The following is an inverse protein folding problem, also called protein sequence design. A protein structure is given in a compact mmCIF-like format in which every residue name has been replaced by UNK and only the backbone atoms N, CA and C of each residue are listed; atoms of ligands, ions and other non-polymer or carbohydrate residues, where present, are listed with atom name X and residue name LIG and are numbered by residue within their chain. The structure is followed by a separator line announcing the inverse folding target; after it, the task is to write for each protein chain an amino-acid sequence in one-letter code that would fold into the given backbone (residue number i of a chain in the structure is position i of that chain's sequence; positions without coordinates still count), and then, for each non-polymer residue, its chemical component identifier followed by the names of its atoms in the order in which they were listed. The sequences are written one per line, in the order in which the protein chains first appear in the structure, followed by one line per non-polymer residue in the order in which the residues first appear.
data_IF_450859168283
#
_entry.id   IF_450859168283
#
_cell.length_a   1.000
_cell.length_b   1.000
_cell.length_c   1.000
_cell.angle_alpha   90.00
_cell.angle_beta   90.00
_cell.angle_gamma   90.00
#
_symmetry.space_group_name_H-M   'P 1'
#
loop_
_entity.id
_entity.type
_entity.pdbx_description
1 polymer ?
#
# COMPACT_ATOMS: atom_id res chain seq x y z
N UNK A 1 19.00 -20.56 57.24
CA UNK A 1 20.40 -20.37 58.03
C UNK A 1 21.44 -19.69 57.14
N UNK A 2 22.01 -18.46 57.18
CA UNK A 2 23.13 -18.22 55.97
C UNK A 2 23.17 -18.45 54.28
N UNK A 3 22.63 -17.05 53.79
CA UNK A 3 23.57 -15.52 53.23
C UNK A 3 24.65 -15.81 53.09
N UNK A 4 25.15 -16.15 51.72
CA UNK A 4 26.32 -15.36 51.01
C UNK A 4 26.19 -14.62 49.33
N UNK A 5 26.62 -13.34 50.13
CA UNK A 5 26.89 -12.14 49.22
C UNK A 5 28.01 -12.71 48.20
N UNK A 6 27.90 -12.11 46.89
CA UNK A 6 29.31 -11.97 46.26
C UNK A 6 29.01 -11.05 45.13
N UNK A 7 29.12 -9.42 45.90
CA UNK A 7 29.28 -8.63 44.37
C UNK A 7 30.38 -9.35 43.66
N UNK A 8 30.03 -9.11 42.32
CA UNK A 8 30.57 -8.65 41.02
C UNK A 8 30.41 -7.07 40.59
N UNK A 9 30.93 -5.98 40.66
CA UNK A 9 31.04 -4.98 40.19
C UNK A 9 32.34 -5.07 39.06
N UNK A 10 32.00 -4.45 37.68
CA UNK A 10 32.93 -3.75 36.83
C UNK A 10 31.75 -3.91 35.43
N UNK A 11 32.26 -2.90 34.82
CA UNK A 11 32.96 -1.89 34.19
C UNK A 11 32.14 -1.28 33.27
N UNK A 12 32.24 0.27 33.31
CA UNK A 12 31.59 1.04 33.01
C UNK A 12 32.19 1.51 31.45
N UNK A 13 31.55 1.46 30.22
CA UNK A 13 32.34 1.52 29.20
C UNK A 13 31.38 2.79 28.36
N UNK A 14 31.61 3.94 28.82
CA UNK A 14 31.21 5.12 27.96
C UNK A 14 31.47 5.49 26.60
N UNK A 15 30.91 4.87 25.42
CA UNK A 15 31.68 5.36 24.20
C UNK A 15 30.59 6.60 23.76
N UNK A 16 31.63 7.43 23.80
CA UNK A 16 30.96 8.86 23.26
C UNK A 16 31.11 9.13 21.95
N UNK A 17 30.57 8.65 20.70
CA UNK A 17 31.10 8.99 19.64
C UNK A 17 30.01 10.31 19.22
N UNK A 18 31.23 11.49 19.24
CA UNK A 18 30.86 12.49 18.86
C UNK A 18 30.78 12.78 17.15
N UNK A 19 29.45 13.07 16.89
CA UNK A 19 29.24 13.48 15.35
C UNK A 19 29.68 14.88 14.94
N UNK A 20 30.51 15.46 14.36
CA UNK A 20 31.36 16.27 13.92
C UNK A 20 30.74 16.12 12.86
N UNK A 21 29.64 17.14 12.44
CA UNK A 21 29.07 17.50 10.88
C UNK A 21 29.95 18.97 10.46
N UNK A 22 30.87 18.58 9.41
CA UNK A 22 31.20 19.54 8.77
C UNK A 22 30.22 20.10 7.45
N UNK A 23 30.53 21.54 7.71
CA UNK A 23 29.57 22.35 6.43
C UNK A 23 30.59 22.12 4.94
N UNK A 24 30.20 21.36 4.38
CA UNK A 24 30.61 21.63 2.63
C UNK A 24 29.47 22.46 2.03
N UNK A 25 30.45 23.48 1.72
CA UNK A 25 29.96 24.28 0.42
C UNK A 25 30.07 23.79 -1.05
N UNK A 26 28.67 23.25 -1.66
CA UNK A 26 29.11 23.23 -3.05
C UNK A 26 28.90 24.83 -3.87
N UNK A 27 30.34 24.96 -4.03
CA UNK A 27 31.04 25.71 -5.36
C UNK A 27 31.19 24.70 -6.73
N UNK A 28 30.45 24.37 -7.65
CA UNK A 28 30.94 23.98 -8.93
C UNK A 28 30.35 24.52 -9.43
N UNK A 29 30.17 26.07 -10.19
CA UNK A 29 29.74 26.43 -11.57
C UNK A 29 28.78 25.35 -12.70
N UNK A 30 27.63 25.12 -12.47
CA UNK A 30 27.10 24.77 -13.76
C UNK A 30 27.12 26.07 -14.67
N UNK A 31 27.66 25.51 -16.05
CA UNK A 31 27.69 26.87 -16.88
C UNK A 31 26.44 27.54 -17.57
N UNK A 32 25.80 28.20 -16.74
CA UNK A 32 24.53 28.74 -17.38
C UNK A 32 25.31 29.42 -18.84
N UNK A 33 24.93 28.32 -20.13
CA UNK A 33 24.43 28.64 -21.30
C UNK A 33 23.22 29.68 -21.60
N UNK A 34 23.36 30.66 -21.12
CA UNK A 34 22.26 32.18 -21.60
C UNK A 34 21.86 31.54 -23.09
N UNK A 35 20.42 30.84 -22.50
CA UNK A 35 19.47 31.70 -24.25
C UNK A 35 18.49 32.28 -23.48
N UNK A 36 19.18 33.92 -23.58
CA UNK A 36 17.98 34.88 -23.29
C UNK A 36 16.46 35.06 -24.57
N UNK A 37 15.67 34.68 -24.42
CA UNK A 37 14.65 34.50 -25.76
C UNK A 37 13.21 34.42 -25.04
N UNK A 38 12.98 36.20 -24.70
CA UNK A 38 11.15 36.66 -24.59
C UNK A 38 10.54 35.85 -23.49
N UNK A 39 9.42 36.99 -23.16
CA UNK A 39 8.73 37.08 -22.43
C UNK A 39 7.09 36.11 -22.91
N UNK A 40 7.20 34.78 -23.63
CA UNK A 40 6.45 34.06 -24.65
C UNK A 40 6.38 32.81 -23.96
N UNK A 41 5.57 32.54 -23.54
CA UNK A 41 4.67 30.98 -22.81
C UNK A 41 5.29 30.44 -23.80
N UNK A 42 6.48 29.54 -23.61
CA UNK A 42 6.81 27.73 -24.07
C UNK A 42 5.87 27.32 -23.33
N UNK A 43 4.64 27.21 -23.66
CA UNK A 43 4.21 25.76 -23.05
C UNK A 43 4.62 24.71 -23.25
N UNK A 44 5.91 23.88 -22.79
CA UNK A 44 6.24 22.67 -22.45
C UNK A 44 5.14 21.63 -22.87
N UNK A 45 5.14 21.02 -23.87
CA UNK A 45 3.96 19.93 -24.02
C UNK A 45 3.74 18.69 -22.29
N UNK A 46 2.61 19.61 -21.95
CA UNK A 46 2.43 18.28 -20.64
C UNK A 46 2.46 16.99 -21.57
N UNK A 47 3.59 16.76 -20.48
CA UNK A 47 3.61 15.01 -21.33
C UNK A 47 2.75 14.20 -20.60
N UNK A 48 2.15 13.51 -21.48
CA UNK A 48 0.21 12.84 -21.18
C UNK A 48 1.09 11.85 -20.25
N UNK A 49 0.31 11.75 -19.43
CA UNK A 49 0.73 10.46 -18.17
C UNK A 49 0.58 9.11 -18.77
N UNK A 50 1.89 8.68 -18.62
CA UNK A 50 2.01 7.08 -18.73
C UNK A 50 0.80 6.41 -18.08
N UNK A 51 0.77 5.66 -19.56
CA UNK A 51 -0.61 4.16 -18.63
C UNK A 51 0.06 3.68 -17.01
N UNK A 52 1.28 3.88 -16.78
CA UNK A 52 1.17 3.03 -15.92
C UNK A 52 0.96 4.21 -14.31
N UNK A 53 1.62 5.73 -14.94
CA UNK A 53 1.06 6.63 -13.73
C UNK A 53 -0.82 7.01 -14.05
N UNK A 54 -1.26 6.78 -14.99
CA UNK A 54 -3.04 6.83 -14.69
C UNK A 54 -3.50 5.64 -13.97
N UNK A 55 -3.04 4.47 -13.69
CA UNK A 55 -3.20 3.52 -13.36
C UNK A 55 -3.28 3.37 -11.56
N UNK A 56 -2.18 4.14 -11.76
CA UNK A 56 -1.98 4.06 -10.08
C UNK A 56 -2.53 5.35 -9.42
N UNK A 57 -2.99 6.50 -10.53
CA UNK A 57 -3.51 7.21 -10.20
C UNK A 57 -5.27 7.01 -10.01
N UNK A 58 -5.82 6.22 -10.94
CA UNK A 58 -7.18 5.16 -10.23
C UNK A 58 -7.04 4.59 -9.13
N UNK A 59 -6.34 3.61 -9.22
CA UNK A 59 -6.37 2.69 -8.05
C UNK A 59 -6.67 3.69 -6.56
N UNK A 60 -5.49 4.66 -6.77
CA UNK A 60 -5.40 5.62 -5.45
C UNK A 60 -6.71 6.64 -5.39
N UNK A 61 -7.22 7.25 -6.20
CA UNK A 61 -8.50 7.94 -6.47
C UNK A 61 -9.53 6.69 -5.70
N UNK A 62 -9.84 5.56 -5.97
CA UNK A 62 -10.81 4.88 -5.76
C UNK A 62 -10.30 3.89 -3.89
N UNK A 63 -9.13 3.96 -3.96
CA UNK A 63 -8.95 3.97 -2.13
C UNK A 63 -9.41 4.84 -1.44
N UNK A 64 -9.26 6.18 -1.51
CA UNK A 64 -9.75 7.30 -1.32
C UNK A 64 -11.23 7.17 -1.20
N UNK A 65 -11.94 6.95 -2.39
CA UNK A 65 -13.58 7.13 -2.42
C UNK A 65 -14.12 6.17 -1.76
N UNK A 66 -13.49 5.03 -1.55
CA UNK A 66 -13.60 3.98 -0.22
C UNK A 66 -13.73 4.11 1.04
N UNK A 67 -12.87 4.70 1.43
CA UNK A 67 -12.49 5.43 2.79
C UNK A 67 -13.40 6.55 3.17
N UNK A 68 -13.43 7.20 2.07
CA UNK A 68 -14.54 8.24 2.51
C UNK A 68 -16.18 8.35 2.39
N UNK A 69 -16.32 7.06 2.03
CA UNK A 69 -17.81 6.15 1.74
C UNK A 69 -18.07 5.49 3.24
N UNK A 70 -16.71 5.53 3.41
CA UNK A 70 -17.19 4.40 5.20
C UNK A 70 -16.58 3.33 5.21
N UNK A 71 -15.74 2.70 4.18
CA UNK A 71 -15.03 1.62 4.19
C UNK A 71 -14.55 1.17 5.11
N UNK A 72 -13.75 0.28 5.25
CA UNK A 72 -12.69 -0.25 6.31
C UNK A 72 -11.63 0.11 5.82
N UNK A 73 -10.66 0.11 6.11
CA UNK A 73 -9.30 0.24 5.76
C UNK A 73 -8.36 -0.76 6.48
N UNK A 74 -7.61 -1.93 5.40
CA UNK A 74 -6.76 -2.83 5.90
C UNK A 74 -4.84 -2.74 5.86
N UNK A 75 -4.79 -3.19 6.68
CA UNK A 75 -3.14 -3.03 6.27
C UNK A 75 -2.78 -4.81 6.35
N UNK A 76 -2.00 -4.56 5.14
CA UNK A 76 -1.72 -5.97 4.25
C UNK A 76 -0.18 -6.29 4.32
N UNK A 77 -0.14 -7.25 4.88
CA UNK A 77 1.26 -8.13 5.09
C UNK A 77 1.40 -9.21 4.08
N UNK A 78 2.73 -9.90 4.10
CA UNK A 78 2.95 -10.94 3.46
C UNK A 78 4.51 -11.74 4.02
N UNK A 79 3.85 -13.02 4.16
CA UNK A 79 5.18 -13.99 4.58
C UNK A 79 5.07 -15.01 3.67
N UNK A 80 6.08 -15.83 3.46
CA UNK A 80 6.54 -17.33 2.74
C UNK A 80 5.39 -18.38 3.55
N UNK A 81 5.03 -19.32 2.60
CA UNK A 81 4.39 -20.31 3.38
C UNK A 81 4.59 -21.11 4.20
N UNK A 82 4.53 -21.12 5.45
CA UNK A 82 5.41 -21.93 6.52
C UNK A 82 6.48 -21.36 7.34
N UNK A 83 6.87 -20.24 7.45
CA UNK A 83 7.26 -19.18 8.00
C UNK A 83 6.72 -18.67 9.30
N UNK A 84 7.64 -18.45 10.50
CA UNK A 84 7.25 -17.96 11.54
C UNK A 84 5.82 -16.63 11.42
N UNK A 85 5.10 -16.44 12.59
CA UNK A 85 4.04 -15.65 12.71
C UNK A 85 4.70 -14.24 13.08
N UNK A 86 6.33 -14.06 13.54
CA UNK A 86 7.06 -13.00 13.45
C UNK A 86 7.45 -12.55 12.05
N UNK A 87 7.65 -13.39 10.96
CA UNK A 87 7.97 -12.99 9.56
C UNK A 87 7.26 -12.05 8.85
N UNK A 88 6.13 -11.43 8.92
CA UNK A 88 5.42 -10.79 8.07
C UNK A 88 5.52 -9.48 7.83
N UNK A 89 5.77 -9.50 6.44
CA UNK A 89 6.34 -7.93 5.95
C UNK A 89 5.02 -7.20 4.95
N UNK A 90 4.89 -5.49 5.66
CA UNK A 90 4.09 -4.68 5.28
C UNK A 90 4.27 -4.68 3.78
N UNK A 91 3.31 -5.21 2.88
CA UNK A 91 2.98 -5.22 1.55
C UNK A 91 2.25 -3.54 1.17
N UNK A 92 1.52 -2.93 2.11
CA UNK A 92 0.40 -1.94 1.81
C UNK A 92 -0.84 -1.83 2.47
N UNK A 93 -1.76 -0.68 2.38
CA UNK A 93 -3.34 -0.88 2.29
C UNK A 93 -4.12 -1.21 1.64
N UNK A 94 -5.60 -1.68 1.69
CA UNK A 94 -6.46 -1.67 1.02
C UNK A 94 -7.66 -1.44 1.95
N UNK A 95 -8.89 -0.83 0.87
CA UNK A 95 -10.09 0.20 1.48
C UNK A 95 -10.61 -0.97 1.15
N UNK A 96 -11.91 -1.47 1.73
CA UNK A 96 -12.71 -2.28 1.36
C UNK A 96 -14.18 -1.60 1.89
N UNK A 97 -15.14 -1.71 0.58
CA UNK A 97 -16.52 -1.51 1.16
C UNK A 97 -17.02 -2.23 2.53
N UNK A 98 -17.87 -1.88 3.22
CA UNK A 98 -18.39 -2.49 4.34
C UNK A 98 -19.30 -4.06 4.05
N UNK A 99 -19.86 -4.19 3.31
CA UNK A 99 -20.12 -5.05 2.69
C UNK A 99 -19.41 -6.52 1.96
N UNK A 100 -18.32 -6.05 1.48
CA UNK A 100 -17.28 -6.70 1.26
C UNK A 100 -16.21 -7.34 2.29
N UNK A 101 -16.12 -8.84 2.21
CA UNK A 101 -15.07 -9.42 2.49
C UNK A 101 -13.48 -9.07 1.78
N UNK A 102 -12.39 -8.53 2.93
CA UNK A 102 -11.28 -8.58 3.02
C UNK A 102 -10.29 -9.55 2.32
N UNK A 103 -10.56 -10.58 2.33
CA UNK A 103 -10.20 -11.85 1.88
C UNK A 103 -10.02 -11.83 0.44
N UNK A 104 -11.58 -11.47 -0.07
CA UNK A 104 -11.76 -11.90 -1.40
C UNK A 104 -11.36 -10.72 -2.32
N UNK A 105 -11.20 -9.52 -1.67
CA UNK A 105 -10.19 -8.23 -2.13
C UNK A 105 -8.91 -8.58 -2.58
N UNK A 106 -8.32 -8.75 -1.24
CA UNK A 106 -6.97 -9.29 -1.98
C UNK A 106 -6.79 -10.37 -2.85
N UNK A 107 -7.60 -11.54 -2.89
CA UNK A 107 -6.98 -12.72 -3.67
C UNK A 107 -7.66 -12.09 -5.18
N UNK A 108 -8.81 -10.99 -5.09
CA UNK A 108 -8.97 -10.42 -6.47
C UNK A 108 -7.66 -10.00 -7.01
N UNK A 109 -6.83 -9.14 -6.90
CA UNK A 109 -5.98 -8.48 -7.63
C UNK A 109 -4.44 -8.82 -6.69
N UNK A 110 -4.24 -10.07 -6.54
CA UNK A 110 -2.91 -11.52 -6.49
C UNK A 110 -1.54 -11.18 -7.20
N UNK A 111 -2.32 -11.20 -8.13
CA UNK A 111 -0.98 -10.70 -9.36
C UNK A 111 -0.09 -9.35 -9.63
N UNK A 112 -0.77 -8.12 -9.75
CA UNK A 112 -0.53 -7.03 -9.35
C UNK A 112 0.58 -6.94 -7.96
N UNK A 113 -0.17 -7.48 -7.04
CA UNK A 113 0.15 -7.57 -5.68
C UNK A 113 1.77 -7.96 -5.29
N UNK A 114 1.53 -9.44 -6.09
CA UNK A 114 2.97 -10.30 -5.61
C UNK A 114 4.48 -9.47 -6.82
N UNK A 115 3.48 -8.92 -7.95
CA UNK A 115 4.87 -7.81 -8.70
C UNK A 115 4.89 -7.08 -7.60
N UNK A 116 4.15 -6.27 -7.00
CA UNK A 116 4.88 -5.25 -6.04
C UNK A 116 5.80 -5.57 -4.99
N UNK A 117 5.21 -6.89 -4.42
CA UNK A 117 6.11 -7.70 -3.34
C UNK A 117 7.42 -7.64 -3.82
N UNK A 118 7.45 -8.52 -4.87
CA UNK A 118 8.88 -8.73 -5.51
C UNK A 118 10.07 -7.25 -5.72
N UNK A 119 9.02 -6.46 -6.28
CA UNK A 119 9.77 -5.01 -6.29
C UNK A 119 10.37 -4.48 -5.18
N UNK A 120 9.69 -4.58 -3.59
CA UNK A 120 9.93 -3.85 -3.10
C UNK A 120 10.99 -5.14 -1.88
N UNK A 121 10.77 -6.21 -1.91
CA UNK A 121 11.42 -7.57 -1.34
C UNK A 121 12.27 -8.34 -2.49
N UNK A 122 13.05 -8.25 -3.01
CA UNK A 122 13.56 -8.85 -4.13
C UNK A 122 14.07 -10.29 -3.67
N UNK A 123 14.53 -10.63 -2.72
CA UNK A 123 14.44 -11.56 -1.72
C UNK A 123 13.71 -12.51 -1.59
N UNK A 124 12.34 -12.61 -2.17
CA UNK A 124 10.65 -13.03 -2.35
C UNK A 124 10.79 -13.21 -4.21
N UNK A 125 11.40 -13.33 -4.61
CA UNK A 125 11.19 -13.25 -5.58
C UNK A 125 11.38 -15.22 -6.11
N UNK A 126 10.47 -15.30 -6.77
CA UNK A 126 10.54 -17.15 -7.05
C UNK A 126 9.66 -17.71 -6.49
N UNK A 127 9.29 -17.15 -5.18
CA UNK A 127 8.35 -17.76 -4.04
C UNK A 127 7.05 -17.36 -4.16
N UNK A 128 6.60 -16.80 -5.01
CA UNK A 128 5.17 -15.83 -5.63
C UNK A 128 3.88 -16.57 -5.08
N UNK A 129 4.19 -17.60 -5.97
CA UNK A 129 2.83 -18.87 -5.60
C UNK A 129 2.99 -19.69 -3.95
N UNK A 130 3.87 -19.27 -3.34
CA UNK A 130 4.00 -19.18 -1.56
C UNK A 130 3.98 -18.57 -0.92
N UNK A 131 3.23 -17.53 -1.39
CA UNK A 131 3.15 -16.13 -0.76
C UNK A 131 1.24 -16.46 0.32
N UNK A 132 1.68 -16.37 1.43
CA UNK A 132 0.28 -16.43 2.14
C UNK A 132 0.09 -14.78 2.90
N UNK A 133 -1.08 -14.46 2.58
CA UNK A 133 -1.23 -12.63 2.59
C UNK A 133 -2.00 -12.63 4.39
N UNK A 134 -1.83 -11.61 4.77
CA UNK A 134 -2.24 -11.41 6.09
C UNK A 134 -2.71 -10.13 6.36
N UNK A 135 -3.95 -9.81 6.87
CA UNK A 135 -4.41 -8.53 7.11
C UNK A 135 -4.77 -7.95 8.67
N UNK A 136 -4.63 -6.84 8.77
CA UNK A 136 -5.21 -6.40 10.29
C UNK A 136 -5.81 -5.37 9.82
N UNK A 137 -7.00 -4.77 10.88
CA UNK A 137 -7.90 -2.98 10.87
C UNK A 137 -6.22 -2.07 10.91
N UNK A 138 -6.61 -0.85 9.73
CA UNK A 138 -5.46 -0.08 9.99
C UNK A 138 -6.01 0.97 10.77
N UNK A 139 -6.82 1.32 11.01
CA UNK A 139 -6.95 1.95 12.68
C UNK A 139 -6.42 0.79 14.17
N UNK A 140 -6.14 -0.18 13.94
CA UNK A 140 -5.31 -0.92 15.19
C UNK A 140 -4.57 -2.16 14.86
N UNK A 141 -2.93 -1.24 14.52
CA UNK A 141 -2.21 -1.65 14.40
C UNK A 141 -1.46 -3.01 14.89
N UNK A 142 -1.87 -3.29 16.41
CA UNK A 142 -1.53 -3.20 16.99
C UNK A 142 -2.13 -4.80 17.19
N UNK A 143 -3.47 -5.27 16.66
CA UNK A 143 -4.08 -6.62 16.44
C UNK A 143 -3.38 -7.14 15.27
N UNK A 144 -3.59 -8.86 16.38
CA UNK A 144 -2.76 -9.53 15.46
C UNK A 144 -2.92 -10.11 13.88
N UNK A 145 -2.60 -10.21 12.84
CA UNK A 145 -2.47 -10.26 11.72
C UNK A 145 -3.36 -11.51 11.39
N UNK A 146 -4.39 -11.15 10.79
CA UNK A 146 -5.79 -12.34 10.18
C UNK A 146 -4.73 -13.01 9.02
N UNK A 147 -4.84 -14.35 9.07
CA UNK A 147 -4.27 -15.03 7.75
C UNK A 147 -5.26 -14.77 6.54
N UNK A 148 -5.52 -14.30 5.50
CA UNK A 148 -6.54 -14.23 4.46
C UNK A 148 -6.34 -15.72 4.15
N UNK A 149 -7.39 -16.63 4.26
CA UNK A 149 -8.14 -17.75 3.55
C UNK A 149 -8.89 -17.24 2.44
N UNK A 150 -8.17 -17.77 1.09
CA UNK A 150 -9.33 -18.04 -0.16
C UNK A 150 -10.65 -18.95 -0.07
N UNK A 151 -11.41 -18.23 0.75
CA UNK A 151 -12.78 -18.92 0.77
C UNK A 151 -13.51 -19.14 -0.39
N UNK A 152 -13.75 -20.67 -0.94
CA UNK A 152 -13.80 -21.36 -1.30
C UNK A 152 -15.94 -21.23 -1.46
N UNK A 153 -16.20 -20.49 -1.13
CA UNK A 153 -17.49 -20.55 -0.64
C UNK A 153 -17.77 -19.10 -1.74
N UNK A 154 -17.98 -19.73 -3.15
CA UNK A 154 -18.55 -18.82 -4.31
C UNK A 154 -20.17 -18.53 -3.44
N UNK A 155 -20.28 -17.36 -2.84
CA UNK A 155 -21.37 -16.41 -2.13
C UNK A 155 -22.13 -16.06 -3.30
N UNK A 156 -23.03 -17.09 -3.73
CA UNK A 156 -24.00 -17.51 -4.85
C UNK A 156 -25.05 -16.27 -4.98
N UNK A 157 -24.72 -14.56 -4.15
CA UNK A 157 -25.33 -13.76 -4.12
C UNK A 157 -24.73 -12.03 -4.17
N UNK A 158 -23.36 -12.19 -4.24
CA UNK A 158 -22.33 -10.71 -4.36
C UNK A 158 -21.54 -10.92 -4.97
N UNK A 159 -21.52 -10.70 -6.33
CA UNK A 159 -20.31 -11.29 -7.54
C UNK A 159 -19.21 -9.94 -7.26
N UNK A 160 -18.38 -10.37 -6.47
CA UNK A 160 -16.90 -9.55 -6.73
C UNK A 160 -16.58 -9.22 -7.46
N UNK A 161 -16.54 -9.45 -8.93
CA UNK A 161 -16.49 -9.34 -10.10
C UNK A 161 -17.18 -7.86 -10.56
N UNK A 162 -18.45 -8.23 -9.55
CA UNK A 162 -19.42 -6.91 -10.55
C UNK A 162 -20.12 -5.58 -10.02
N UNK A 163 -18.99 -5.85 -8.45
CA UNK A 163 -19.28 -4.35 -8.13
C UNK A 163 -18.19 -3.78 -8.38
N UNK A 164 -16.84 -4.51 -9.05
CA UNK A 164 -15.52 -3.51 -9.16
C UNK A 164 -15.62 -3.54 -10.98
N UNK A 165 -16.49 -4.04 -11.09
CA UNK A 165 -17.18 -3.39 -12.60
C UNK A 165 -18.07 -2.68 -12.68
N UNK A 166 -18.57 -2.33 -11.98
CA UNK A 166 -19.51 -1.19 -11.66
C UNK A 166 -18.78 0.30 -10.64
N UNK A 167 -17.92 0.15 -10.38
CA UNK A 167 -16.77 0.89 -10.16
C UNK A 167 -15.32 1.42 -10.96
N UNK A 168 -15.97 0.63 -11.90
CA UNK A 168 -14.23 0.81 -12.99
C UNK A 168 -15.21 1.32 -14.60
N UNK A 169 -16.31 0.93 -14.52
CA UNK A 169 -17.38 1.38 -15.52
C UNK A 169 -17.59 3.02 -15.59
N UNK A 170 -17.60 3.44 -16.26
CA UNK A 170 -17.70 5.01 -16.78
C UNK A 170 -19.67 5.22 -16.60
N UNK A 171 -20.12 5.96 -15.80
CA UNK A 171 -21.35 6.26 -15.29
C UNK A 171 -21.59 6.58 -17.33
N UNK A 172 -22.93 5.51 -17.36
CA UNK A 172 -23.71 5.27 -18.46
C UNK A 172 -25.33 5.16 -17.64
N UNK A 173 -25.47 6.81 -17.60
CA UNK A 173 -26.35 7.19 -16.87
C UNK A 173 -27.83 7.55 -18.05
N UNK A 174 -27.72 7.27 -19.40
CA UNK A 174 -28.48 7.32 -20.32
C UNK A 174 -29.37 6.89 -20.39
N UNK A 175 -29.99 5.69 -19.43
CA UNK A 175 -31.06 4.99 -19.24
C UNK A 175 -31.52 4.78 -18.22
N UNK A 176 -31.79 5.62 -17.38
CA UNK A 176 -32.47 5.90 -15.77
C UNK A 176 -33.57 6.85 -16.21
N UNK A 177 -35.21 5.63 -16.31
CA UNK A 177 -36.39 6.51 -16.54
C UNK A 177 -36.54 7.17 -15.54
N UNK A 178 -37.16 8.78 -15.80
CA UNK A 178 -37.08 9.48 -14.80
C UNK A 178 -38.24 8.92 -13.22
N UNK A 179 -38.61 9.55 -11.80
CA UNK A 179 -39.46 8.83 -11.07
C UNK A 179 -40.72 9.21 -11.46
N UNK A 180 -41.79 8.53 -11.67
CA UNK A 180 -43.24 9.19 -11.91
C UNK A 180 -44.08 10.01 -10.80
N UNK A 181 -43.92 11.18 -11.46
CA UNK A 181 -44.46 12.56 -10.81
C UNK A 181 -46.04 12.12 -10.43
N UNK A 182 -46.38 11.57 -9.10
CA UNK A 182 -47.65 11.37 -8.96
C UNK A 182 -48.48 13.58 -8.95
N UNK A 183 -49.23 13.11 -9.99
CA UNK A 183 -50.10 14.43 -9.87
C UNK A 183 -51.56 13.75 -8.91
#
# INVERSE_FOLDING_TARGET
MISRILFVASLLVATATAFTVAPATPTTTSALHMAAKGFGSTSEPKKTKSTGAVKREQERSKYDEIANTGGQEYSIYVRQFGSDDSSWLPCGAIAVPRAAQVSDAIFANTEAMASGIVRTYPKLKGYEQEFEYGYNLKIYPDDPIEVASKTSSLSTGFSVGNWISTLLSPVDASNVPPPPTSG
#
